data_IF_640361317909
#
_entry.id   IF_640361317909
#
_cell.length_a   1.000
_cell.length_b   1.000
_cell.length_c   1.000
_cell.angle_alpha   90.00
_cell.angle_beta   90.00
_cell.angle_gamma   90.00
#
_symmetry.space_group_name_H-M   'P 1'
#
loop_
_entity.id
_entity.type
_entity.pdbx_description
1 polymer ?
#
# COMPACT_ATOMS: atom_id res chain seq x y z
N UNK A 1 3.71 24.47 3.17
CA UNK A 1 3.98 23.41 2.13
C UNK A 1 5.92 23.20 2.68
N UNK A 2 6.61 24.41 2.87
CA UNK A 2 7.91 23.94 3.66
C UNK A 2 7.60 23.11 4.73
N UNK A 3 6.64 23.22 5.72
CA UNK A 3 6.86 23.34 7.35
C UNK A 3 6.30 21.69 7.10
N UNK A 4 5.52 20.99 5.93
CA UNK A 4 4.84 20.18 5.56
C UNK A 4 5.95 18.56 5.25
N UNK A 5 6.41 19.19 4.65
CA UNK A 5 7.66 18.64 3.85
C UNK A 5 9.04 18.18 5.11
N UNK A 6 8.85 19.01 5.82
CA UNK A 6 9.97 18.93 7.21
C UNK A 6 9.54 18.07 8.41
N UNK A 7 8.12 18.10 8.40
CA UNK A 7 7.38 16.97 9.48
C UNK A 7 7.29 15.70 8.71
N UNK A 8 6.96 15.30 7.45
CA UNK A 8 7.56 14.20 7.05
C UNK A 8 8.59 13.67 6.73
N UNK A 9 9.54 14.50 6.68
CA UNK A 9 11.35 14.22 6.86
C UNK A 9 11.96 13.91 8.14
N UNK A 10 10.58 14.31 9.06
CA UNK A 10 11.83 13.97 10.88
C UNK A 10 10.80 12.56 10.96
N UNK A 11 9.69 11.86 10.52
CA UNK A 11 9.09 11.25 10.71
C UNK A 11 9.78 9.84 10.16
N UNK A 12 10.43 10.09 9.24
CA UNK A 12 10.85 8.96 8.53
C UNK A 12 11.99 9.47 9.05
N UNK A 13 13.27 9.87 9.72
CA UNK A 13 14.45 10.39 9.99
C UNK A 13 14.21 9.34 11.22
N UNK A 14 12.59 9.75 12.52
CA UNK A 14 12.90 8.58 13.42
C UNK A 14 12.92 7.59 12.92
N UNK A 15 12.00 6.75 11.93
CA UNK A 15 11.48 5.77 11.65
C UNK A 15 12.94 5.08 11.37
N UNK A 16 13.70 5.70 10.64
CA UNK A 16 15.50 5.33 10.39
C UNK A 16 15.96 4.77 11.90
N UNK A 17 16.00 6.05 12.37
CA UNK A 17 16.92 5.63 13.66
C UNK A 17 16.32 4.49 14.78
N UNK A 18 15.18 4.42 15.04
CA UNK A 18 14.19 3.09 15.72
C UNK A 18 14.57 1.63 14.82
N UNK A 19 14.26 2.10 13.22
CA UNK A 19 14.80 0.67 13.16
C UNK A 19 16.41 0.39 13.32
N UNK A 20 17.34 0.93 13.35
CA UNK A 20 18.84 1.14 13.28
C UNK A 20 18.88 0.55 14.83
N UNK A 21 17.98 1.10 15.95
CA UNK A 21 18.38 0.76 17.12
C UNK A 21 18.04 -0.54 17.20
N UNK A 22 16.61 -1.06 16.69
CA UNK A 22 16.17 -2.59 16.84
C UNK A 22 16.97 -3.55 16.45
N UNK A 23 17.24 -3.26 14.74
CA UNK A 23 18.39 -4.04 14.52
C UNK A 23 19.64 -4.09 15.24
N UNK A 24 20.33 -3.18 16.09
CA UNK A 24 21.69 -3.53 17.04
C UNK A 24 21.30 -4.44 18.16
N UNK A 25 19.98 -4.06 18.56
CA UNK A 25 19.61 -4.82 20.11
C UNK A 25 19.62 -5.97 19.11
N UNK A 26 18.65 -6.51 18.12
CA UNK A 26 18.79 -8.22 18.09
C UNK A 26 20.31 -8.55 17.22
N UNK A 27 20.65 -7.63 16.81
CA UNK A 27 22.06 -8.79 16.21
C UNK A 27 23.34 -8.23 16.97
N UNK A 28 23.54 -6.99 17.33
CA UNK A 28 24.52 -6.72 18.43
C UNK A 28 25.95 -6.58 18.01
N UNK A 29 25.89 -6.56 16.50
CA UNK A 29 27.16 -7.01 15.84
C UNK A 29 27.03 -5.71 14.67
N UNK A 30 27.99 -4.53 15.10
CA UNK A 30 28.08 -3.77 13.91
C UNK A 30 28.00 -3.74 12.67
N UNK A 31 29.37 -4.86 12.01
CA UNK A 31 29.01 -5.13 11.08
C UNK A 31 27.61 -5.50 10.08
N UNK A 32 26.45 -6.81 11.02
CA UNK A 32 25.57 -7.12 10.43
C UNK A 32 24.50 -5.95 10.38
N UNK A 33 24.30 -5.05 10.97
CA UNK A 33 23.76 -4.26 11.20
C UNK A 33 23.79 -3.06 10.25
N UNK A 34 25.16 -2.73 9.80
CA UNK A 34 25.55 -2.55 8.16
C UNK A 34 25.37 -2.70 7.17
N UNK A 35 25.15 -4.65 7.29
CA UNK A 35 25.53 -5.12 5.98
C UNK A 35 23.44 -4.91 6.03
N UNK A 36 22.31 -5.25 6.61
CA UNK A 36 21.26 -4.96 6.78
C UNK A 36 20.97 -3.46 6.51
N UNK A 37 21.46 -2.75 6.81
CA UNK A 37 21.02 -1.02 6.81
C UNK A 37 21.64 -0.70 5.39
N UNK A 38 22.60 -1.79 4.42
CA UNK A 38 22.72 -1.36 3.41
C UNK A 38 22.36 -1.77 2.34
N UNK A 39 21.13 -3.31 2.74
CA UNK A 39 20.51 -4.19 1.91
C UNK A 39 18.99 -3.33 1.96
N UNK A 40 18.58 -2.59 3.07
CA UNK A 40 17.16 -2.08 2.97
C UNK A 40 17.38 -0.31 2.07
N UNK A 41 18.56 0.03 1.84
CA UNK A 41 19.05 1.20 1.37
C UNK A 41 19.08 0.72 -0.13
N UNK A 42 19.77 0.33 -0.64
CA UNK A 42 19.74 -0.74 -1.71
C UNK A 42 18.40 -1.10 -2.54
N UNK A 43 17.38 -1.85 -1.48
CA UNK A 43 16.24 -2.49 -1.90
C UNK A 43 15.44 -1.11 -2.33
N UNK A 44 15.16 -0.22 -1.40
CA UNK A 44 14.94 0.97 -2.37
C UNK A 44 14.97 1.53 -3.43
N UNK A 45 16.60 1.88 -4.08
CA UNK A 45 16.74 2.02 -4.61
C UNK A 45 16.70 1.23 -5.68
N UNK A 46 16.76 0.06 -5.79
CA UNK A 46 16.58 -1.04 -6.62
C UNK A 46 14.89 -0.94 -7.62
N UNK A 47 14.25 -0.89 -6.00
CA UNK A 47 12.50 -0.66 -6.31
C UNK A 47 12.42 0.38 -6.92
N UNK A 48 12.05 1.65 -6.65
CA UNK A 48 12.45 2.71 -7.36
C UNK A 48 12.88 3.36 -8.58
N UNK A 49 13.86 2.51 -9.28
CA UNK A 49 14.53 1.77 -10.03
C UNK A 49 14.02 1.74 -11.14
N UNK A 50 13.65 0.05 -11.05
CA UNK A 50 12.88 -1.04 -11.60
C UNK A 50 11.93 -0.14 -11.98
N UNK A 51 11.13 0.79 -11.05
CA UNK A 51 9.71 0.98 -11.07
C UNK A 51 9.37 1.86 -12.10
N UNK A 52 10.64 3.19 -12.15
CA UNK A 52 10.76 4.15 -12.77
C UNK A 52 11.23 3.73 -14.23
N UNK A 53 12.18 2.65 -14.10
CA UNK A 53 11.91 1.95 -15.75
C UNK A 53 10.76 1.40 -16.39
N UNK A 54 9.93 0.81 -15.53
CA UNK A 54 9.01 0.18 -16.06
C UNK A 54 7.82 1.27 -16.42
N UNK A 55 8.25 2.45 -15.83
CA UNK A 55 6.91 3.43 -16.12
C UNK A 55 7.57 4.35 -17.60
N UNK A 56 8.93 4.40 -17.36
CA UNK A 56 8.96 5.10 -19.05
C UNK A 56 9.52 4.22 -20.02
N UNK A 57 9.38 2.67 -20.09
CA UNK A 57 9.29 1.46 -21.21
C UNK A 57 7.62 1.58 -20.91
N UNK A 58 6.56 2.04 -20.28
CA UNK A 58 5.04 2.12 -20.35
C UNK A 58 4.72 3.19 -21.52
N UNK A 59 5.50 4.48 -21.24
CA UNK A 59 5.06 5.41 -21.68
C UNK A 59 5.99 5.29 -23.40
N UNK A 60 7.09 4.32 -23.37
CA UNK A 60 7.75 4.24 -24.80
C UNK A 60 6.94 3.61 -25.69
N UNK A 61 6.53 2.67 -25.09
CA UNK A 61 5.24 1.30 -25.50
C UNK A 61 4.09 1.81 -26.10
N UNK A 62 3.87 2.56 -24.97
CA UNK A 62 1.97 3.25 -25.45
C UNK A 62 1.06 2.30 -24.33
N UNK A 63 2.06 1.09 -23.31
CA UNK A 63 0.98 1.06 -22.35
C UNK A 63 1.84 1.44 -20.92
N UNK A 64 0.87 1.88 -20.83
CA UNK A 64 1.22 2.72 -18.94
C UNK A 64 0.07 1.67 -18.20
N UNK A 65 1.28 0.19 -17.71
CA UNK A 65 0.31 -0.13 -16.61
C UNK A 65 0.83 0.56 -14.93
N UNK A 66 1.88 1.20 -15.16
CA UNK A 66 2.37 1.94 -13.82
C UNK A 66 2.29 2.75 -13.88
N UNK A 67 1.78 4.11 -12.74
CA UNK A 67 2.17 5.00 -12.29
C UNK A 67 1.99 5.77 -11.08
N UNK A 68 2.50 6.42 -10.87
CA UNK A 68 2.84 6.72 -9.15
C UNK A 68 1.49 7.50 -9.02
N UNK A 69 0.80 6.59 -7.79
CA UNK A 69 -0.15 7.06 -6.93
C UNK A 69 -0.14 7.38 -5.61
N UNK A 70 -0.90 7.52 -4.89
CA UNK A 70 -0.80 8.04 -3.32
C UNK A 70 -0.33 6.66 -2.59
N UNK A 71 -0.79 5.56 -3.19
CA UNK A 71 -0.77 4.20 -2.20
C UNK A 71 1.09 3.75 -2.74
N UNK A 72 1.73 4.05 -3.67
CA UNK A 72 3.11 4.20 -3.88
C UNK A 72 4.14 4.90 -2.56
N UNK A 73 3.25 5.60 -2.11
CA UNK A 73 3.75 6.01 -0.72
C UNK A 73 3.90 4.98 0.27
N UNK A 74 2.99 4.29 0.56
CA UNK A 74 3.06 3.22 1.17
C UNK A 74 4.41 1.86 1.22
N UNK A 75 4.74 1.78 -0.26
CA UNK A 75 6.28 1.14 -0.38
C UNK A 75 7.14 1.10 0.39
N UNK A 76 7.29 2.09 0.57
CA UNK A 76 9.02 1.78 1.49
C UNK A 76 8.68 1.46 2.57
N UNK A 77 7.80 2.01 3.47
CA UNK A 77 7.55 1.45 4.91
C UNK A 77 7.00 -0.07 4.75
N UNK A 78 6.15 -0.84 3.72
CA UNK A 78 6.04 -2.04 3.41
C UNK A 78 7.23 -3.04 3.02
N UNK A 79 7.78 -2.16 2.21
CA UNK A 79 9.40 -3.30 2.12
C UNK A 79 10.20 -3.29 3.14
N UNK A 80 10.66 -2.13 3.37
CA UNK A 80 11.96 -2.17 4.71
C UNK A 80 10.78 -3.19 5.84
N UNK A 81 10.15 -3.37 6.22
CA UNK A 81 9.17 -3.97 7.50
C UNK A 81 9.32 -5.47 6.99
N UNK A 82 9.48 -6.18 5.70
CA UNK A 82 9.43 -7.44 5.18
C UNK A 82 10.82 -7.86 5.24
N UNK A 83 11.67 -6.89 4.57
CA UNK A 83 12.86 -7.21 4.55
C UNK A 83 14.18 -6.97 6.14
N UNK A 84 13.52 -6.12 6.62
CA UNK A 84 14.32 -6.49 8.06
C UNK A 84 14.10 -7.68 8.74
N UNK A 85 12.45 -8.42 8.40
CA UNK A 85 12.15 -9.70 9.29
C UNK A 85 12.97 -10.89 8.86
N UNK A 86 12.91 -10.87 7.02
CA UNK A 86 13.74 -12.09 6.21
C UNK A 86 15.92 -11.94 6.41
N UNK A 87 16.13 -10.66 6.69
CA UNK A 87 17.61 -10.36 7.00
C UNK A 87 17.68 -10.67 8.50
N UNK A 88 17.06 -10.46 9.33
CA UNK A 88 16.91 -11.17 10.86
C UNK A 88 17.27 -12.81 10.66
N UNK A 89 16.15 -13.49 9.84
CA UNK A 89 16.34 -14.83 10.03
C UNK A 89 17.19 -15.26 9.18
N UNK A 90 17.77 -14.92 8.29
CA UNK A 90 18.86 -15.30 7.32
C UNK A 90 19.93 -15.05 8.16
N UNK A 91 20.47 -14.02 9.29
CA UNK A 91 21.46 -13.48 9.82
C UNK A 91 21.62 -14.21 11.32
N UNK A 92 20.34 -14.73 11.68
CA UNK A 92 20.09 -15.47 13.06
C UNK A 92 20.63 -17.15 12.54
N UNK A 93 20.17 -17.58 11.64
CA UNK A 93 20.45 -18.82 11.04
C UNK A 93 21.90 -19.29 10.97
N UNK A 94 22.47 -17.96 9.94
CA UNK A 94 23.64 -18.09 9.71
C UNK A 94 24.81 -18.48 11.11
N UNK A 95 24.71 -17.39 11.98
CA UNK A 95 25.01 -17.32 13.56
C UNK A 95 24.92 -18.63 14.38
N UNK A 96 23.58 -19.28 14.15
CA UNK A 96 23.64 -20.49 15.01
C UNK A 96 24.12 -21.24 14.35
N UNK A 97 24.59 -21.60 12.48
CA UNK A 97 25.52 -22.58 12.30
C UNK A 97 26.76 -22.24 12.56
N UNK A 98 27.36 -21.44 12.90
CA UNK A 98 28.86 -21.24 13.38
C UNK A 98 29.17 -21.36 14.59
N UNK A 99 28.00 -20.97 15.31
CA UNK A 99 27.74 -21.65 16.59
C UNK A 99 27.85 -23.30 16.79
N UNK A 100 27.34 -23.97 15.98
CA UNK A 100 27.45 -25.42 15.30
C UNK A 100 28.76 -26.29 14.98
N UNK A 101 29.65 -24.75 15.28
CA UNK A 101 31.20 -25.45 14.55
C UNK A 101 31.07 -25.76 12.56
N UNK A 102 30.17 -25.22 12.10
CA UNK A 102 30.38 -24.77 10.68
C UNK A 102 31.59 -23.97 10.35
N UNK A 103 31.80 -24.02 9.40
CA UNK A 103 32.90 -22.82 8.59
C UNK A 103 31.88 -22.07 8.30
N UNK A 104 32.74 -20.48 7.71
CA UNK A 104 31.28 -19.62 7.19
C UNK A 104 30.71 -19.74 5.55
N UNK A 105 31.51 -20.81 5.18
CA UNK A 105 31.08 -20.78 3.94
C UNK A 105 29.52 -21.96 4.20
N UNK A 106 29.98 -23.46 4.85
CA UNK A 106 28.91 -23.77 5.13
C UNK A 106 27.82 -23.78 6.13
N UNK A 107 28.36 -22.04 6.92
CA UNK A 107 27.23 -21.84 7.55
C UNK A 107 26.08 -20.91 6.68
N UNK A 108 26.68 -20.13 5.95
CA UNK A 108 26.15 -19.47 4.58
C UNK A 108 25.20 -20.60 3.98
N UNK A 109 25.69 -21.52 3.12
CA UNK A 109 25.11 -22.71 2.52
C UNK A 109 23.90 -22.88 3.21
N UNK A 110 24.32 -23.58 4.48
CA UNK A 110 22.80 -24.02 5.27
C UNK A 110 21.50 -22.43 5.45
N UNK A 111 22.46 -21.61 5.49
CA UNK A 111 21.11 -20.52 5.98
C UNK A 111 20.57 -20.41 4.17
N UNK A 112 21.43 -20.16 4.03
CA UNK A 112 20.25 -20.06 2.24
C UNK A 112 19.21 -21.23 1.77
N UNK A 113 20.18 -22.50 1.90
CA UNK A 113 18.99 -23.14 1.58
C UNK A 113 18.39 -23.62 2.46
N UNK A 114 18.06 -23.55 3.80
CA UNK A 114 16.90 -23.80 4.53
C UNK A 114 15.97 -22.83 5.31
N UNK A 115 16.81 -21.56 5.26
CA UNK A 115 16.11 -20.48 5.17
C UNK A 115 15.64 -19.02 4.04
N UNK A 116 16.41 -19.26 3.11
CA UNK A 116 16.26 -18.96 1.81
C UNK A 116 14.84 -19.23 1.01
N UNK A 117 14.76 -21.07 1.46
CA UNK A 117 13.87 -21.55 0.55
C UNK A 117 12.21 -20.77 1.24
N UNK A 118 12.09 -20.93 2.94
CA UNK A 118 11.02 -20.54 3.26
C UNK A 118 11.10 -18.74 2.70
N UNK A 119 11.82 -18.05 2.54
CA UNK A 119 11.84 -16.78 2.70
C UNK A 119 11.64 -16.31 0.82
N UNK A 120 12.10 -17.58 -0.30
CA UNK A 120 11.61 -17.28 -1.47
C UNK A 120 9.74 -17.71 -1.61
N UNK A 121 9.24 -18.50 -0.67
CA UNK A 121 7.83 -19.41 -0.70
C UNK A 121 6.80 -17.67 -0.09
N UNK A 122 7.49 -17.66 0.97
CA UNK A 122 6.76 -16.04 1.65
C UNK A 122 6.69 -15.00 0.46
N UNK A 123 7.86 -14.58 -0.09
CA UNK A 123 8.01 -13.77 -1.07
C UNK A 123 7.08 -14.12 -2.30
N UNK A 124 7.19 -15.19 -3.14
CA UNK A 124 6.43 -15.48 -3.96
C UNK A 124 5.00 -15.42 -3.91
N UNK A 125 4.70 -15.79 -2.68
CA UNK A 125 3.36 -15.63 -2.32
C UNK A 125 2.72 -14.48 -1.81
N UNK A 126 3.38 -13.26 -1.43
CA UNK A 126 3.40 -11.96 -1.53
C UNK A 126 3.26 -11.44 -2.33
N UNK A 127 4.19 -12.01 -3.54
CA UNK A 127 4.10 -11.08 -4.62
C UNK A 127 2.46 -11.30 -5.31
N UNK A 128 2.32 -13.01 -5.83
CA UNK A 128 1.28 -13.14 -5.76
C UNK A 128 0.05 -12.67 -5.42
N UNK A 129 0.01 -12.54 -3.93
CA UNK A 129 -1.02 -11.67 -3.13
C UNK A 129 -1.45 -10.25 -4.18
N UNK A 130 -0.29 -9.48 -3.95
CA UNK A 130 0.00 -8.10 -4.62
C UNK A 130 -0.71 -7.96 -5.87
N UNK A 131 0.26 -9.03 -6.71
CA UNK A 131 -0.12 -9.02 -8.70
C UNK A 131 -2.43 -9.52 -8.42
N UNK A 132 -2.88 -9.90 -7.22
CA UNK A 132 -4.14 -10.03 -7.41
C UNK A 132 -4.90 -8.66 -7.49
N UNK A 133 -4.69 -7.72 -7.21
CA UNK A 133 -4.82 -6.09 -7.54
C UNK A 133 -4.85 -5.30 -8.58
N UNK A 134 -4.13 -6.56 -9.77
CA UNK A 134 -4.18 -6.31 -11.24
C UNK A 134 -5.75 -6.34 -11.39
N UNK A 135 -6.73 -7.47 -11.13
CA UNK A 135 -8.09 -7.81 -11.49
C UNK A 135 -8.85 -6.36 -11.18
N UNK A 136 -8.23 -5.38 -10.27
CA UNK A 136 -9.27 -4.43 -9.62
C UNK A 136 -9.64 -3.18 -11.03
N UNK A 137 -10.67 -2.94 -10.70
CA UNK A 137 -11.24 -1.86 -11.29
C UNK A 137 -10.19 -0.27 -11.55
N UNK A 138 -10.01 -0.70 -9.91
CA UNK A 138 -9.12 0.75 -9.86
C UNK A 138 -7.68 0.69 -10.38
N UNK A 139 -7.69 1.67 -11.14
CA UNK A 139 -6.24 2.04 -11.89
C UNK A 139 -5.17 2.26 -10.79
N UNK A 140 -5.35 2.72 -9.72
CA UNK A 140 -4.37 3.27 -8.76
C UNK A 140 -3.90 2.08 -8.33
N UNK A 141 -4.91 0.79 -7.68
CA UNK A 141 -5.05 -0.41 -6.98
C UNK A 141 -3.82 -1.11 -7.75
N UNK A 142 -4.42 -1.20 -9.12
CA UNK A 142 -3.70 -2.31 -10.53
C UNK A 142 -2.46 -1.92 -10.30
N UNK A 143 -1.79 -0.27 -10.68
CA UNK A 143 -0.29 0.20 -10.34
C UNK A 143 0.15 -0.19 -8.76
N UNK A 144 -0.17 -0.12 -7.66
CA UNK A 144 0.37 -0.63 -6.68
C UNK A 144 0.54 -1.74 -6.51
N UNK A 145 -0.33 -2.43 -7.25
CA UNK A 145 0.22 -4.43 -6.92
C UNK A 145 1.15 -4.46 -7.47
N UNK A 146 1.33 -4.20 -8.80
CA UNK A 146 2.90 -4.04 -9.76
C UNK A 146 3.84 -3.87 -8.75
N UNK A 147 3.67 -2.38 -8.53
CA UNK A 147 4.76 -1.56 -7.60
C UNK A 147 5.43 -3.11 -6.62
N UNK A 148 4.39 -2.74 -5.79
CA UNK A 148 4.54 -4.31 -4.45
C UNK A 148 4.78 -5.25 -4.87
N UNK A 149 4.88 -5.98 -6.11
CA UNK A 149 5.62 -7.26 -6.51
C UNK A 149 7.01 -6.66 -6.51
N UNK A 150 6.99 -5.57 -7.84
CA UNK A 150 8.24 -5.16 -7.62
C UNK A 150 9.12 -5.48 -6.29
N UNK A 151 8.78 -4.58 -5.40
CA UNK A 151 9.55 -4.57 -4.40
C UNK A 151 9.96 -5.63 -3.36
N UNK A 152 9.03 -6.53 -3.02
CA UNK A 152 9.16 -7.66 -2.04
C UNK A 152 9.95 -8.42 -3.21
N UNK A 153 10.37 -8.52 -4.65
CA UNK A 153 11.50 -9.22 -5.53
C UNK A 153 12.23 -8.75 -5.21
N UNK A 154 12.89 -7.18 -5.22
CA UNK A 154 14.22 -6.53 -4.39
C UNK A 154 14.88 -7.04 -3.17
N UNK A 155 13.79 -6.68 -2.14
CA UNK A 155 13.91 -7.22 -1.05
C UNK A 155 13.85 -8.84 -0.83
N UNK A 156 13.45 -9.66 -1.64
CA UNK A 156 14.07 -11.29 -1.77
C UNK A 156 15.48 -11.85 -2.15
N UNK A 157 15.86 -10.75 -3.50
CA UNK A 157 17.12 -10.85 -3.66
C UNK A 157 18.02 -10.41 -2.65
N UNK A 158 18.05 -9.44 -2.06
CA UNK A 158 18.72 -8.98 -1.07
C UNK A 158 18.85 -9.66 0.08
N UNK A 159 17.90 -9.78 0.72
CA UNK A 159 17.67 -10.61 2.20
C UNK A 159 18.17 -12.48 1.93
N UNK A 160 17.38 -12.42 0.82
CA UNK A 160 17.84 -14.12 0.18
C UNK A 160 19.32 -14.60 0.23
N UNK A 161 19.86 -13.43 -0.74
CA UNK A 161 21.68 -13.61 -1.45
C UNK A 161 22.18 -13.17 -1.05
N UNK A 162 21.68 -11.68 -1.05
CA UNK A 162 23.29 -10.83 -0.89
C UNK A 162 23.52 -10.01 0.34
N UNK A 163 22.99 -10.29 1.33
CA UNK A 163 23.11 -10.23 2.97
C UNK A 163 23.92 -11.21 2.89
N UNK A 164 23.27 -12.87 3.18
CA UNK A 164 24.40 -13.80 3.57
C UNK A 164 25.42 -13.86 2.84
N UNK A 165 25.88 -13.64 1.70
CA UNK A 165 27.12 -13.51 0.60
C UNK A 165 27.89 -12.61 0.98
N UNK A 166 27.39 -11.38 1.36
CA UNK A 166 28.07 -10.42 1.81
C UNK A 166 28.91 -10.64 3.19
N UNK A 167 27.92 -11.34 3.83
CA UNK A 167 28.44 -11.63 4.92
C UNK A 167 29.42 -12.49 4.99
N UNK A 168 29.34 -13.66 4.43
CA UNK A 168 30.30 -14.66 3.52
C UNK A 168 31.84 -13.82 3.50
N UNK A 169 31.61 -12.83 2.57
CA UNK A 169 33.14 -12.40 2.16
C UNK A 169 33.36 -11.30 3.26
N UNK A 170 32.98 -10.49 4.19
CA UNK A 170 33.41 -9.88 5.44
C UNK A 170 34.31 -11.14 6.13
N UNK A 171 33.30 -11.99 6.71
CA UNK A 171 34.04 -13.37 7.63
C UNK A 171 35.39 -13.82 6.61
N UNK A 172 35.68 -13.92 5.39
CA UNK A 172 36.47 -14.10 5.05
C UNK A 172 37.49 -13.58 4.61
N UNK A 173 37.11 -11.98 4.95
CA UNK A 173 38.15 -11.08 4.89
C UNK A 173 38.35 -10.74 6.02
N UNK A 174 37.84 -11.09 7.54
CA UNK A 174 38.50 -10.87 8.62
C UNK A 174 38.97 -12.26 9.08
N UNK A 175 38.64 -13.25 8.74
CA UNK A 175 39.66 -14.81 8.96
C UNK A 175 41.57 -14.47 8.35
N UNK A 176 41.11 -13.72 6.81
CA UNK A 176 42.29 -13.70 6.35
C UNK A 176 43.72 -12.63 7.14
N UNK A 177 42.49 -11.85 7.80
CA UNK A 177 43.73 -11.26 8.71
C UNK A 177 43.97 -11.14 10.33
N UNK A 178 43.09 -12.80 10.44
CA UNK A 178 43.55 -12.77 12.06
C UNK A 178 42.61 -12.35 12.99
N UNK A 179 41.47 -12.16 12.08
CA UNK A 179 40.91 -10.78 13.17
C UNK A 179 39.33 -11.05 13.54
N UNK A 180 38.99 -12.57 12.75
CA UNK A 180 37.81 -13.21 12.98
C UNK A 180 37.83 -13.58 14.57
N UNK A 181 36.72 -13.12 15.14
CA UNK A 181 36.11 -13.53 16.71
C UNK A 181 36.05 -14.75 16.79
N UNK A 182 36.92 -15.68 17.32
CA UNK A 182 36.27 -17.39 17.51
C UNK A 182 34.86 -17.32 18.50
N UNK A 183 34.62 -16.21 19.42
CA UNK A 183 33.73 -16.48 20.35
C UNK A 183 32.33 -15.90 19.26
N UNK A 184 31.48 -16.88 19.07
CA UNK A 184 29.76 -17.03 18.62
C UNK A 184 29.25 -16.14 19.49
N UNK A 185 28.82 -14.90 18.98
CA UNK A 185 28.13 -13.86 19.71
C UNK A 185 26.61 -14.20 20.15
N UNK A 186 26.78 -14.22 21.43
CA UNK A 186 25.58 -14.42 22.16
C UNK A 186 24.38 -14.25 21.12
N UNK A 187 23.07 -15.00 21.37
CA UNK A 187 22.18 -14.47 20.57
C UNK A 187 21.35 -13.85 22.08
N UNK A 188 21.33 -12.82 21.92
CA UNK A 188 20.33 -12.10 22.79
C UNK A 188 18.85 -12.48 22.56
N UNK A 189 18.08 -13.13 23.01
CA UNK A 189 16.97 -13.37 23.15
C UNK A 189 16.32 -12.19 23.59
N UNK A 190 15.65 -11.21 23.34
CA UNK A 190 15.37 -9.88 23.79
C UNK A 190 13.75 -10.34 24.54
N UNK A 191 13.48 -11.52 24.70
CA UNK A 191 12.22 -12.34 25.46
C UNK A 191 13.12 -13.24 25.92
N UNK A 192 13.10 -13.47 27.78
CA UNK A 192 13.82 -14.72 27.85
C UNK A 192 13.29 -16.45 27.48
N UNK A 193 14.22 -17.11 26.67
CA UNK A 193 13.50 -18.30 26.67
C UNK A 193 12.56 -18.83 27.29
N UNK A 194 13.18 -19.13 28.72
CA UNK A 194 11.92 -19.65 29.60
C UNK A 194 10.72 -19.29 29.82
N UNK A 195 10.09 -17.74 29.43
CA UNK A 195 8.98 -16.88 28.98
C UNK A 195 8.43 -17.51 28.28
N UNK A 196 8.84 -17.75 26.97
CA UNK A 196 8.31 -18.28 25.90
C UNK A 196 8.04 -19.88 25.76
N UNK A 197 9.14 -20.29 27.06
CA UNK A 197 8.82 -22.26 26.83
C UNK A 197 7.52 -22.03 27.84
N UNK A 198 7.22 -21.59 28.90
CA UNK A 198 6.43 -21.31 29.91
C UNK A 198 4.88 -21.48 28.90
N UNK A 199 4.75 -19.94 28.59
CA UNK A 199 3.69 -19.56 27.35
C UNK A 199 3.21 -20.58 26.89
N UNK A 200 4.36 -21.14 25.81
CA UNK A 200 4.18 -22.78 25.08
C UNK A 200 3.58 -23.73 25.58
N UNK A 201 4.23 -24.06 27.10
CA UNK A 201 3.91 -24.99 27.81
C UNK A 201 2.63 -24.77 28.05
N UNK A 202 2.25 -23.66 28.96
CA UNK A 202 0.59 -23.34 29.48
C UNK A 202 -0.19 -23.26 28.21
N UNK A 203 0.16 -22.62 26.86
CA UNK A 203 -0.92 -22.78 26.17
C UNK A 203 -1.21 -24.25 25.71
N UNK A 204 -0.16 -24.96 25.84
CA UNK A 204 -0.44 -26.28 25.09
C UNK A 204 -1.30 -27.14 26.46
N UNK A 205 -1.07 -26.88 27.53
CA UNK A 205 -2.13 -27.12 28.65
C UNK A 205 -3.34 -26.78 28.86
N UNK A 206 -3.76 -25.65 28.18
CA UNK A 206 -4.85 -25.28 27.79
C UNK A 206 -5.38 -24.86 26.96
N UNK A 207 -4.65 -25.87 25.66
CA UNK A 207 -5.78 -25.67 24.30
C UNK A 207 -6.83 -25.48 24.19
N UNK A 208 -7.45 -26.18 24.81
CA UNK A 208 -9.12 -26.33 24.95
C UNK A 208 -9.78 -24.84 24.53
N UNK A 209 -9.02 -24.32 25.70
CA UNK A 209 -9.50 -22.70 26.73
C UNK A 209 -9.33 -21.86 26.11
N UNK A 210 -8.07 -21.93 24.99
CA UNK A 210 -7.67 -21.28 24.14
C UNK A 210 -8.10 -21.01 22.89
N UNK A 211 -8.20 -22.55 22.70
CA UNK A 211 -9.34 -22.41 20.97
C UNK A 211 -10.57 -21.98 21.21
N UNK A 212 -11.66 -22.17 22.48
CA UNK A 212 -12.68 -21.25 23.08
C UNK A 212 -12.39 -20.15 23.06
N UNK A 213 -11.66 -19.42 23.56
CA UNK A 213 -11.46 -18.33 23.80
C UNK A 213 -11.36 -16.98 22.12
N UNK A 214 -10.76 -18.19 21.37
CA UNK A 214 -10.13 -17.38 20.26
C UNK A 214 -11.42 -17.62 19.68
N UNK A 215 -12.48 -18.82 19.42
CA UNK A 215 -13.73 -19.27 18.94
C UNK A 215 -14.56 -17.95 19.24
N UNK A 216 -14.59 -17.83 20.61
CA UNK A 216 -15.63 -16.33 21.19
C UNK A 216 -15.58 -14.70 20.70
N UNK A 217 -14.01 -14.90 20.86
CA UNK A 217 -13.54 -13.50 19.71
C UNK A 217 -13.86 -13.42 18.49
N UNK A 218 -13.76 -14.23 18.05
CA UNK A 218 -14.11 -14.53 16.66
C UNK A 218 -15.60 -14.20 16.54
N UNK A 219 -16.47 -15.09 16.92
CA UNK A 219 -18.03 -15.08 16.88
C UNK A 219 -18.32 -13.79 17.22
N UNK A 220 -17.65 -12.72 18.30
CA UNK A 220 -18.08 -11.86 18.93
C UNK A 220 -17.41 -10.72 17.94
N UNK A 221 -16.43 -10.64 17.15
CA UNK A 221 -15.73 -10.10 16.07
C UNK A 221 -16.70 -9.56 14.82
N UNK A 222 -16.94 -10.95 14.21
CA UNK A 222 -17.29 -11.08 12.68
C UNK A 222 -18.98 -10.34 12.41
N UNK A 223 -19.84 -10.12 13.65
CA UNK A 223 -21.06 -9.24 13.16
C UNK A 223 -21.02 -7.37 13.05
N UNK A 224 -19.65 -7.23 13.53
CA UNK A 224 -19.20 -5.85 13.65
C UNK A 224 -18.41 -5.77 12.35
N UNK A 225 -17.51 -6.46 12.31
CA UNK A 225 -16.62 -6.77 10.49
C UNK A 225 -17.92 -6.62 9.43
N UNK A 226 -18.76 -7.31 10.00
CA UNK A 226 -19.85 -7.53 8.53
C UNK A 226 -20.77 -6.29 8.80
N UNK A 227 -20.64 -5.35 9.36
CA UNK A 227 -21.62 -4.05 9.23
C UNK A 227 -20.37 -2.52 9.13
N UNK A 228 -19.09 -3.29 8.94
CA UNK A 228 -18.38 -2.28 8.76
C UNK A 228 -18.63 -1.96 7.21
N UNK A 229 -19.14 -0.61 6.26
CA UNK A 229 -19.31 -0.46 5.42
C UNK A 229 -17.92 -0.04 5.11
N UNK A 230 -17.41 -0.06 3.73
CA UNK A 230 -16.15 0.58 3.02
C UNK A 230 -16.67 1.22 2.44
N UNK A 231 -17.11 2.67 3.01
CA UNK A 231 -16.83 3.79 2.30
C UNK A 231 -16.11 4.57 2.42
N UNK A 232 -15.84 4.73 1.01
CA UNK A 232 -14.45 6.03 0.43
C UNK A 232 -14.56 7.12 0.88
N UNK A 233 -14.21 7.97 1.77
CA UNK A 233 -14.69 9.42 1.54
C UNK A 233 -13.55 10.50 1.42
N UNK A 234 -13.49 11.26 0.75
CA UNK A 234 -12.55 11.84 0.80
C UNK A 234 -11.46 12.64 2.08
N UNK A 235 -12.48 12.60 2.83
CA UNK A 235 -12.48 12.61 4.47
C UNK A 235 -11.13 12.18 5.04
N UNK A 236 -11.18 11.29 4.10
CA UNK A 236 -10.51 9.70 4.55
C UNK A 236 -8.85 10.07 4.37
N UNK A 237 -8.56 10.41 3.12
CA UNK A 237 -7.67 11.23 2.58
C UNK A 237 -6.81 12.42 3.45
N UNK A 238 -7.37 13.35 4.15
CA UNK A 238 -6.79 14.68 4.42
C UNK A 238 -7.17 14.47 6.35
N UNK A 239 -5.77 15.08 6.34
CA UNK A 239 -5.90 15.20 7.63
C UNK A 239 -7.16 15.97 8.75
N UNK A 240 -7.40 15.42 9.85
CA UNK A 240 -9.03 16.52 9.93
C UNK A 240 -9.06 17.49 10.44
N UNK A 241 -8.02 18.10 11.07
CA UNK A 241 -7.55 19.85 11.17
C UNK A 241 -7.53 20.49 9.98
N UNK A 242 -7.43 19.72 8.28
CA UNK A 242 -7.18 20.85 7.57
C UNK A 242 -7.89 21.66 6.99
N UNK A 243 -8.02 22.82 6.68
CA UNK A 243 -8.85 23.49 5.73
C UNK A 243 -9.32 23.22 4.50
N UNK A 244 -8.75 21.95 4.25
CA UNK A 244 -9.89 21.17 3.16
C UNK A 244 -10.87 20.33 3.98
N UNK A 245 -10.39 19.50 4.64
CA UNK A 245 -11.27 18.97 5.57
C UNK A 245 -12.65 19.47 6.13
N UNK A 246 -12.71 21.07 6.75
CA UNK A 246 -12.95 21.51 7.59
C UNK A 246 -13.76 21.86 6.33
N UNK A 247 -13.62 22.85 5.09
CA UNK A 247 -14.11 22.87 3.75
C UNK A 247 -15.53 21.90 3.47
N UNK A 248 -14.43 20.76 3.27
CA UNK A 248 -15.62 19.62 2.66
C UNK A 248 -16.38 19.48 3.48
N UNK A 249 -15.94 19.06 4.85
CA UNK A 249 -17.56 19.03 6.21
C UNK A 249 -18.63 19.99 5.87
N UNK A 250 -18.04 21.34 5.90
CA UNK A 250 -18.99 23.00 5.44
C UNK A 250 -19.85 22.35 4.41
N UNK A 251 -19.41 21.78 3.11
CA UNK A 251 -19.67 21.90 2.15
C UNK A 251 -20.91 20.58 1.96
N UNK A 252 -20.69 19.05 2.92
CA UNK A 252 -22.03 17.97 3.14
C UNK A 252 -22.76 18.28 3.98
N UNK A 253 -22.19 19.52 5.10
CA UNK A 253 -23.46 19.85 6.12
C UNK A 253 -24.49 21.37 5.64
N UNK A 254 -24.10 21.49 4.73
CA UNK A 254 -24.50 23.11 3.82
C UNK A 254 -25.66 22.71 2.51
N UNK A 255 -25.05 21.56 1.93
CA UNK A 255 -25.14 20.95 0.43
C UNK A 255 -25.44 19.48 0.58
N UNK A 256 -26.41 19.26 0.74
CA UNK A 256 -26.79 17.79 0.70
C UNK A 256 -25.90 16.54 -0.43
N UNK A 257 -25.82 15.58 0.03
CA UNK A 257 -24.41 14.72 -0.27
C UNK A 257 -24.75 14.40 -1.40
N UNK A 258 -24.23 15.42 -2.31
CA UNK A 258 -24.70 15.37 -3.68
C UNK A 258 -23.94 14.31 -4.93
N UNK A 259 -22.45 13.47 -3.71
CA UNK A 259 -22.10 12.73 -4.49
C UNK A 259 -21.49 12.84 -5.52
N UNK A 260 -20.15 12.04 -6.19
CA UNK A 260 -19.09 12.32 -7.51
C UNK A 260 -20.30 12.80 -8.20
N UNK A 261 -20.08 13.66 -8.99
CA UNK A 261 -20.52 14.03 -10.19
C UNK A 261 -20.37 12.92 -11.42
N UNK A 262 -21.11 12.06 -11.95
CA UNK A 262 -21.20 11.39 -12.90
C UNK A 262 -21.23 12.35 -14.33
N UNK A 263 -19.94 11.98 -14.74
CA UNK A 263 -20.12 12.37 -16.34
C UNK A 263 -20.38 11.84 -17.70
N UNK A 264 -21.17 12.26 -18.32
CA UNK A 264 -21.27 11.45 -19.64
C UNK A 264 -20.86 12.36 -20.63
N UNK A 265 -19.99 12.06 -21.59
CA UNK A 265 -19.55 12.94 -22.76
C UNK A 265 -20.78 12.39 -23.64
N UNK A 266 -21.20 13.20 -24.54
CA UNK A 266 -21.88 13.33 -25.71
C UNK A 266 -21.07 13.74 -27.20
N UNK A 267 -20.46 13.03 -27.58
CA UNK A 267 -19.57 13.20 -28.82
C UNK A 267 -20.69 13.28 -29.84
N UNK A 268 -20.63 14.29 -30.81
CA UNK A 268 -20.84 14.46 -32.09
C UNK A 268 -21.81 16.24 -32.37
N UNK A 269 -22.56 16.19 -33.43
CA UNK A 269 -23.67 17.50 -33.64
C UNK A 269 -25.17 17.56 -32.32
N UNK A 270 -24.24 18.53 -31.26
CA UNK A 270 -24.47 18.28 -30.36
C UNK A 270 -26.01 19.44 -30.80
N UNK A 271 -26.06 20.08 -31.68
CA UNK A 271 -27.24 20.80 -32.04
C UNK A 271 -28.78 20.57 -32.47
N UNK A 272 -28.25 19.08 -32.86
CA UNK A 272 -29.36 18.29 -33.58
C UNK A 272 -30.23 18.06 -32.96
N UNK A 273 -31.55 18.43 -33.49
CA UNK A 273 -32.82 18.00 -31.82
C UNK A 273 -32.96 16.66 -31.63
N UNK A 274 -32.79 15.63 -32.54
CA UNK A 274 -32.27 14.26 -32.38
C UNK A 274 -31.56 13.47 -31.10
N UNK A 275 -30.16 14.85 -31.17
CA UNK A 275 -29.57 14.40 -30.07
C UNK A 275 -29.59 14.89 -28.72
N UNK A 276 -30.44 16.24 -28.70
CA UNK A 276 -31.15 17.37 -27.79
C UNK A 276 -32.38 15.72 -27.13
N UNK A 277 -33.26 15.55 -28.01
CA UNK A 277 -34.22 14.24 -27.98
C UNK A 277 -33.74 13.24 -26.75
N UNK A 278 -32.69 12.53 -27.38
CA UNK A 278 -32.19 11.62 -27.24
C UNK A 278 -31.08 11.83 -25.70
N UNK A 279 -30.81 13.14 -25.22
CA UNK A 279 -30.50 13.54 -23.87
C UNK A 279 -31.67 13.85 -22.94
N UNK A 280 -32.99 14.07 -23.48
CA UNK A 280 -34.00 14.22 -22.49
C UNK A 280 -34.67 12.98 -22.18
N UNK A 281 -34.63 11.91 -23.37
CA UNK A 281 -35.12 10.55 -23.45
C UNK A 281 -34.48 9.91 -21.82
N UNK A 282 -33.04 10.41 -21.76
CA UNK A 282 -31.91 9.70 -21.11
C UNK A 282 -32.53 10.39 -19.51
N UNK A 283 -32.44 11.12 -19.26
CA UNK A 283 -33.23 11.99 -17.92
C UNK A 283 -34.39 11.45 -17.78
N UNK A 284 -35.61 11.33 -18.67
CA UNK A 284 -36.88 10.34 -18.55
C UNK A 284 -36.66 9.25 -17.68
N UNK A 285 -35.48 8.29 -18.57
CA UNK A 285 -35.19 7.40 -17.74
C UNK A 285 -35.24 7.31 -16.74
N UNK A 286 -33.94 7.94 -15.94
CA UNK A 286 -33.45 8.10 -15.17
C UNK A 286 -34.46 9.01 -13.84
N UNK A 287 -35.90 9.45 -14.09
CA UNK A 287 -36.67 9.77 -13.73
C UNK A 287 -37.69 9.00 -13.44
N UNK A 288 -37.60 7.83 -14.14
CA UNK A 288 -38.75 6.70 -14.10
C UNK A 288 -37.97 5.96 -12.79
N UNK A 289 -37.19 5.94 -11.66
CA UNK A 289 -36.94 5.14 -10.72
C UNK A 289 -37.75 6.50 -9.52
N UNK A 290 -38.81 5.24 -8.68
CA UNK A 290 -39.74 5.94 -8.00
C UNK A 290 -39.49 7.02 -6.65
N UNK A 291 -39.77 7.56 -5.89
CA UNK A 291 -39.10 8.17 -4.60
C UNK A 291 -38.81 7.13 -3.67
N UNK A 292 -38.97 5.87 -3.72
CA UNK A 292 -38.73 5.12 -2.64
C UNK A 292 -37.36 3.99 -2.87
N UNK A 293 -36.70 4.10 -4.06
CA UNK A 293 -35.33 3.83 -4.56
C UNK A 293 -34.68 4.44 -4.09
N UNK A 294 -33.60 3.94 -3.18
CA UNK A 294 -31.98 4.92 -3.04
C UNK A 294 -31.38 5.11 -4.13
N UNK A 295 -31.97 6.16 -5.13
CA UNK A 295 -31.65 7.01 -5.62
C UNK A 295 -30.21 7.67 -5.33
N UNK A 296 -28.63 7.27 -5.94
CA UNK A 296 -28.05 8.28 -5.49
C UNK A 296 -27.96 9.51 -6.56
N UNK A 297 -28.86 9.77 -7.36
CA UNK A 297 -28.68 10.65 -8.16
C UNK A 297 -29.46 12.33 -7.51
N UNK A 298 -28.67 13.33 -7.98
CA UNK A 298 -29.09 14.66 -7.37
C UNK A 298 -30.45 15.49 -8.20
N UNK A 299 -31.03 15.50 -7.49
CA UNK A 299 -32.50 16.50 -8.01
C UNK A 299 -32.35 18.00 -7.56
N UNK A 300 -33.19 18.43 -8.90
CA UNK A 300 -33.92 20.34 -8.89
C UNK A 300 -34.91 19.91 -8.28
N UNK A 301 -34.97 20.80 -7.46
CA UNK A 301 -36.28 20.83 -6.54
C UNK A 301 -37.40 20.71 -7.20
N UNK A 302 -38.10 20.56 -8.44
CA UNK A 302 -38.96 20.04 -8.93
C UNK A 302 -38.97 18.83 -9.03
N UNK A 303 -37.82 18.04 -8.90
CA UNK A 303 -37.70 16.64 -8.73
C UNK A 303 -37.02 15.80 -9.94
N UNK A 304 -36.70 16.79 -10.79
CA UNK A 304 -35.95 15.84 -12.15
C UNK A 304 -34.71 15.85 -11.44
N UNK A 305 -33.62 15.35 -12.77
CA UNK A 305 -32.50 14.58 -12.42
C UNK A 305 -32.09 16.09 -13.06
N UNK A 306 -30.89 16.45 -12.25
CA UNK A 306 -29.83 17.46 -12.85
C UNK A 306 -28.85 17.20 -13.46
N UNK A 307 -28.99 17.77 -15.02
CA UNK A 307 -28.34 17.81 -16.41
C UNK A 307 -27.10 19.01 -16.08
N UNK A 308 -26.40 19.59 -15.39
CA UNK A 308 -25.66 20.39 -15.60
C UNK A 308 -25.59 21.11 -16.97
N UNK A 309 -24.49 20.71 -17.55
CA UNK A 309 -24.63 21.07 -19.11
C UNK A 309 -25.73 21.01 -19.96
N UNK A 310 -26.49 20.05 -19.82
CA UNK A 310 -27.37 20.52 -20.79
C UNK A 310 -28.71 21.51 -20.13
N UNK A 311 -29.48 21.47 -18.75
CA UNK A 311 -29.64 22.48 -18.66
C UNK A 311 -29.37 24.25 -18.86
N UNK A 312 -28.02 24.37 -18.85
CA UNK A 312 -26.93 25.46 -18.80
C UNK A 312 -27.59 25.69 -20.44
N UNK A 313 -27.55 24.43 -21.55
CA UNK A 313 -27.22 24.96 -22.98
C UNK A 313 -28.95 24.70 -23.29
N UNK A 314 -29.99 24.49 -23.07
CA UNK A 314 -31.37 24.56 -23.18
C UNK A 314 -31.68 25.87 -22.47
N UNK A 315 -31.03 26.36 -21.25
CA UNK A 315 -31.28 28.06 -20.94
C UNK A 315 -31.26 29.05 -21.70
N UNK A 316 -29.41 28.63 -21.86
CA UNK A 316 -28.94 29.80 -23.29
C UNK A 316 -29.62 29.91 -24.74
N UNK A 317 -30.30 28.67 -25.38
CA UNK A 317 -31.41 28.36 -26.19
C UNK A 317 -32.42 28.93 -25.89
N UNK A 318 -32.79 29.30 -24.97
CA UNK A 318 -34.54 29.72 -24.58
C UNK A 318 -34.16 31.49 -24.25
N UNK A 319 -32.94 31.70 -23.66
CA UNK A 319 -32.17 33.23 -24.05
C UNK A 319 -32.29 33.48 -25.48
N UNK A 320 -31.84 32.91 -26.13
CA UNK A 320 -31.56 33.39 -27.72
C UNK A 320 -33.28 33.02 -28.42
N UNK A 321 -33.74 32.31 -28.34
CA UNK A 321 -35.33 32.39 -28.50
C UNK A 321 -36.45 33.88 -28.30
N UNK A 322 -36.02 33.89 -27.22
CA UNK A 322 -36.69 35.64 -26.46
C UNK A 322 -36.26 36.88 -26.56
N UNK A 323 -35.25 36.85 -27.13
CA UNK A 323 -34.65 37.59 -27.73
C UNK A 323 -34.33 38.39 -29.41
N UNK A 324 -35.05 38.13 -30.10
CA UNK A 324 -34.85 38.43 -31.85
C UNK A 324 -35.48 39.37 -32.21
N UNK A 325 -36.15 40.63 -30.93
CA UNK A 325 -36.88 41.57 -31.55
C UNK A 325 -36.06 43.15 -31.07
N UNK A 326 -34.94 42.94 -30.60
CA UNK A 326 -34.20 43.73 -29.73
C UNK A 326 -32.83 44.49 -30.34
N UNK A 327 -32.83 44.21 -31.81
CA UNK A 327 -31.81 44.29 -32.84
C UNK A 327 -31.91 45.01 -33.96
N UNK A 328 -32.53 45.68 -33.88
CA UNK A 328 -33.45 46.92 -34.99
C UNK A 328 -33.74 48.02 -34.61
N UNK A 329 -32.65 48.66 -34.34
CA UNK A 329 -32.90 50.40 -34.51
C UNK A 329 -31.85 50.89 -33.66
#
# INVERSE_FOLDING_TARGET
DVSESRGLGDVYKRQGVAILVLLWASLRRVSDVAIVGTSLALSLVWMYGLIGWAIVLGKATGYEFIFRSQFSNLLPILILALEIDDSLHSLHRYKEERRGGASSEQAVHKAISKVGLAIMLTSVTTIVAFMANMTSSIAALRSFGIEAGIGVFCAFFLTGLWVPLTRLDIDNWLESKGRLDEEPLDVVHMIPSSWLSNLASQSARFAPVVLLASLLLTALAAPIMLSLEGDFQVEDFVEADSDLAVGVGMINDRFSDEGEPAYVLVEGNITNPMVIQAIEDVRRNMNSHGPDDPDQISRMPNGDVELLGVDLLLWLSLIHISEPTRLRH
#
